data_IF_154846836858
#
_entry.id   IF_154846836858
#
_cell.length_a   1.000
_cell.length_b   1.000
_cell.length_c   1.000
_cell.angle_alpha   90.00
_cell.angle_beta   90.00
_cell.angle_gamma   90.00
#
_symmetry.space_group_name_H-M   'P 1'
#
loop_
_entity.id
_entity.type
_entity.pdbx_description
1 polymer ?
#
# COMPACT_ATOMS: atom_id res chain seq x y z
N UNK A 1 -47.01 -44.33 46.64
CA UNK A 1 -45.94 -43.42 46.00
C UNK A 1 -45.64 -43.68 44.77
N UNK A 2 -45.67 -42.29 44.69
CA UNK A 2 -45.90 -41.81 43.10
C UNK A 2 -44.57 -40.64 42.91
N UNK A 3 -43.34 -40.86 42.54
CA UNK A 3 -42.28 -40.22 42.14
C UNK A 3 -42.81 -39.42 40.96
N UNK A 4 -42.31 -38.02 40.96
CA UNK A 4 -42.74 -37.19 39.81
C UNK A 4 -41.40 -36.14 40.00
N UNK A 5 -40.47 -36.90 38.23
CA UNK A 5 -39.06 -36.18 37.97
C UNK A 5 -39.52 -34.85 37.77
N UNK A 6 -38.63 -33.84 38.29
CA UNK A 6 -38.41 -32.40 37.81
C UNK A 6 -37.30 -32.12 37.10
N UNK A 7 -37.36 -32.23 35.69
CA UNK A 7 -36.45 -32.27 34.46
C UNK A 7 -36.06 -30.79 34.83
N UNK A 8 -34.55 -30.68 34.78
CA UNK A 8 -33.71 -29.74 34.97
C UNK A 8 -33.32 -29.29 33.43
N UNK A 9 -34.13 -28.20 32.32
CA UNK A 9 -33.39 -28.03 31.08
C UNK A 9 -32.59 -26.68 31.18
N UNK A 10 -31.40 -27.34 31.19
CA UNK A 10 -30.00 -26.32 31.27
C UNK A 10 -30.03 -25.53 29.56
N UNK A 11 -30.31 -24.71 29.60
CA UNK A 11 -29.86 -23.63 27.90
C UNK A 11 -28.68 -23.52 28.03
N UNK A 12 -28.21 -24.77 26.99
CA UNK A 12 -26.73 -23.98 27.08
C UNK A 12 -27.34 -22.87 25.71
N UNK A 13 -26.47 -22.01 25.94
CA UNK A 13 -26.18 -20.65 25.03
C UNK A 13 -24.78 -20.93 24.55
N UNK A 14 -25.20 -21.59 23.49
CA UNK A 14 -24.08 -21.60 22.66
C UNK A 14 -23.21 -20.20 22.15
N UNK A 15 -23.16 -19.41 22.12
CA UNK A 15 -22.45 -18.53 21.83
C UNK A 15 -21.19 -18.99 20.84
N UNK A 16 -21.73 -18.90 19.88
CA UNK A 16 -20.69 -18.90 18.29
C UNK A 16 -19.76 -17.79 18.48
N UNK A 17 -18.33 -17.68 19.23
CA UNK A 17 -17.74 -16.73 19.18
C UNK A 17 -16.85 -17.06 17.25
N UNK A 18 -16.93 -16.59 16.56
CA UNK A 18 -16.46 -16.43 15.36
C UNK A 18 -14.78 -16.06 15.61
N UNK A 19 -14.12 -17.51 16.68
CA UNK A 19 -12.67 -17.35 16.31
C UNK A 19 -12.10 -17.39 14.46
N UNK A 20 -11.95 -16.08 14.02
CA UNK A 20 -10.72 -15.98 13.21
C UNK A 20 -9.73 -16.67 13.01
N UNK A 21 -8.96 -18.02 12.84
CA UNK A 21 -8.34 -18.40 12.95
C UNK A 21 -6.95 -17.55 12.14
N UNK A 22 -5.97 -16.96 13.44
CA UNK A 22 -5.21 -16.02 13.08
C UNK A 22 -4.51 -16.94 12.04
N UNK A 23 -3.54 -16.17 10.73
CA UNK A 23 -2.49 -16.61 10.85
C UNK A 23 -1.13 -15.53 11.12
N UNK A 24 0.07 -16.17 10.96
CA UNK A 24 1.37 -15.46 12.15
C UNK A 24 1.90 -14.72 10.92
N UNK A 25 1.38 -14.32 9.76
CA UNK A 25 1.60 -13.96 8.58
C UNK A 25 0.73 -12.74 8.07
N UNK A 26 -0.29 -12.39 8.83
CA UNK A 26 -0.86 -11.28 8.06
C UNK A 26 -0.92 -9.90 9.13
N UNK A 27 -1.50 -8.85 8.42
CA UNK A 27 -1.87 -7.61 9.02
C UNK A 27 -3.04 -7.17 8.71
N UNK A 28 -3.54 -6.47 9.03
CA UNK A 28 -4.50 -5.55 8.69
C UNK A 28 -4.93 -4.31 8.77
N UNK A 29 -5.09 -3.40 8.03
CA UNK A 29 -5.32 -1.97 7.74
C UNK A 29 -7.21 -1.30 7.79
N UNK A 30 -7.15 -0.57 8.67
CA UNK A 30 -8.87 -0.26 8.66
C UNK A 30 -8.84 1.20 8.67
N UNK A 31 -9.23 1.71 7.49
CA UNK A 31 -9.56 3.12 6.80
C UNK A 31 -10.52 3.45 7.88
N UNK A 32 -10.78 4.25 8.75
CA UNK A 32 -11.93 4.65 9.67
C UNK A 32 -11.60 6.20 8.80
N UNK A 33 -13.09 6.46 8.77
CA UNK A 33 -13.61 8.20 8.13
C UNK A 33 -14.13 8.89 9.25
N UNK A 34 -13.79 10.03 9.72
CA UNK A 34 -14.68 10.21 10.63
C UNK A 34 -15.52 12.10 10.22
N UNK A 35 -16.22 12.73 10.68
CA UNK A 35 -16.62 13.94 10.56
C UNK A 35 -16.00 14.99 11.33
N UNK A 36 -15.09 15.87 11.12
CA UNK A 36 -14.50 16.90 11.71
C UNK A 36 -15.74 18.14 12.10
N UNK A 37 -15.71 18.07 13.55
CA UNK A 37 -17.02 18.77 14.32
C UNK A 37 -16.54 20.01 13.94
N UNK A 38 -18.27 20.86 13.45
CA UNK A 38 -17.96 22.05 13.51
C UNK A 38 -17.47 22.55 11.54
N UNK A 39 -17.44 22.03 10.62
CA UNK A 39 -17.24 21.87 9.58
C UNK A 39 -18.24 20.96 9.15
N UNK A 40 -18.92 21.41 8.03
CA UNK A 40 -19.31 20.15 7.16
C UNK A 40 -18.75 19.91 5.87
N UNK A 41 -17.72 19.79 5.72
CA UNK A 41 -16.57 19.84 4.57
C UNK A 41 -15.67 19.54 4.52
N UNK A 42 -14.79 18.95 5.98
CA UNK A 42 -13.90 18.74 6.11
C UNK A 42 -13.72 16.98 6.89
N UNK A 43 -12.77 15.87 6.51
CA UNK A 43 -12.93 14.78 7.20
C UNK A 43 -11.34 14.25 7.47
N UNK A 44 -12.11 13.36 8.69
CA UNK A 44 -10.27 13.06 8.87
C UNK A 44 -10.43 11.01 8.18
N UNK A 45 -9.55 10.88 7.78
CA UNK A 45 -9.47 9.65 7.14
C UNK A 45 -8.36 9.02 8.14
N UNK A 46 -8.45 8.02 8.92
CA UNK A 46 -7.46 7.51 9.88
C UNK A 46 -7.37 5.85 9.64
N UNK A 47 -5.31 5.46 9.47
CA UNK A 47 -5.50 4.39 9.02
C UNK A 47 -4.37 4.11 10.26
N UNK A 48 -6.03 2.63 10.98
CA UNK A 48 -5.94 1.78 11.73
C UNK A 48 -5.33 0.43 11.25
N UNK A 49 -3.99 -0.08 12.65
CA UNK A 49 -3.69 -1.48 12.38
C UNK A 49 -4.26 -2.14 13.33
N UNK A 50 -4.50 -3.54 12.66
CA UNK A 50 -4.78 -4.61 13.39
C UNK A 50 -3.98 -5.96 12.88
N UNK A 51 -3.77 -6.38 13.81
CA UNK A 51 -2.21 -7.79 13.83
C UNK A 51 -0.48 -7.05 13.60
N UNK A 52 -0.28 -5.87 14.43
CA UNK A 52 0.99 -5.12 13.76
C UNK A 52 2.22 -5.70 14.97
N UNK A 53 2.30 -7.20 14.48
CA UNK A 53 3.07 -7.98 15.48
C UNK A 53 4.76 -7.64 14.67
N UNK A 54 5.05 -7.76 15.49
CA UNK A 54 6.88 -7.98 14.56
C UNK A 54 7.49 -7.59 13.57
N UNK A 55 7.16 -6.30 13.12
CA UNK A 55 7.12 -5.79 12.55
C UNK A 55 8.97 -4.78 12.40
N UNK A 56 9.12 -5.02 11.29
CA UNK A 56 10.45 -4.17 10.82
C UNK A 56 10.13 -3.28 9.67
N UNK A 57 9.60 -3.19 8.36
CA UNK A 57 8.90 -1.91 7.58
C UNK A 57 7.75 -2.22 7.17
N UNK A 58 7.16 -1.36 6.29
CA UNK A 58 5.81 -1.32 5.26
C UNK A 58 6.36 -0.04 4.31
N UNK A 59 5.90 -0.45 3.40
CA UNK A 59 5.62 0.63 2.24
C UNK A 59 3.71 0.50 1.77
N UNK A 60 3.41 1.70 1.83
CA UNK A 60 1.91 1.62 1.33
C UNK A 60 1.47 3.00 0.34
N UNK A 61 0.57 3.10 0.04
CA UNK A 61 -0.01 4.37 -0.54
C UNK A 61 -1.62 4.14 -0.65
N UNK A 62 -1.91 5.59 -0.30
CA UNK A 62 -3.15 6.03 -0.17
C UNK A 62 -3.30 6.66 -1.47
N UNK A 63 -4.99 6.37 -1.81
CA UNK A 63 -5.36 6.86 -2.93
C UNK A 63 -6.64 7.71 -2.46
N UNK A 64 -7.09 8.90 -2.95
CA UNK A 64 -8.28 9.09 -3.23
C UNK A 64 -8.78 9.90 -5.02
N UNK A 65 -10.12 10.07 -4.97
CA UNK A 65 -10.19 10.98 -6.07
C UNK A 65 -9.60 12.27 -6.10
N UNK A 66 -9.18 13.18 -6.47
CA UNK A 66 -8.63 14.48 -6.49
C UNK A 66 -9.89 16.07 -6.81
N UNK A 67 -11.35 15.44 -7.25
CA UNK A 67 -12.34 15.74 -8.12
C UNK A 67 -13.05 15.79 -6.63
N UNK A 68 -13.09 14.93 -5.93
CA UNK A 68 -14.02 14.37 -4.42
C UNK A 68 -13.03 15.06 -3.11
N UNK A 69 -11.96 14.82 -3.35
CA UNK A 69 -11.02 15.20 -1.64
C UNK A 69 -9.90 15.79 -2.20
N UNK A 70 -10.26 16.97 -1.27
CA UNK A 70 -8.07 17.94 -1.65
C UNK A 70 -7.54 17.83 0.13
N UNK A 71 -6.20 17.15 0.10
CA UNK A 71 -5.36 17.15 1.14
C UNK A 71 -5.35 17.93 1.66
N UNK A 72 -5.30 18.59 2.82
CA UNK A 72 -5.31 19.61 3.49
C UNK A 72 -3.76 19.57 4.22
N UNK A 73 -3.72 18.42 5.43
CA UNK A 73 -2.78 17.53 5.71
C UNK A 73 -2.62 16.69 6.66
N UNK A 74 -1.30 16.10 7.45
CA UNK A 74 -0.92 14.79 7.90
C UNK A 74 -1.90 15.42 9.35
N UNK A 75 -3.04 15.15 9.97
CA UNK A 75 -3.47 15.61 11.20
C UNK A 75 -2.36 14.67 12.58
N UNK A 76 -2.27 13.39 12.47
CA UNK A 76 -1.69 12.85 13.32
C UNK A 76 -0.85 11.76 12.17
N UNK A 77 0.56 11.06 13.37
CA UNK A 77 1.67 10.43 12.49
C UNK A 77 1.97 9.93 14.15
N UNK A 78 2.39 8.81 13.72
CA UNK A 78 2.16 7.77 15.21
C UNK A 78 4.02 7.90 15.33
N UNK A 79 4.10 9.00 16.10
CA UNK A 79 5.91 8.82 16.52
C UNK A 79 6.31 7.60 17.64
N UNK A 80 5.45 7.55 18.09
CA UNK A 80 5.87 5.78 19.17
C UNK A 80 6.56 4.77 18.42
N UNK A 81 6.59 4.76 17.26
CA UNK A 81 7.04 3.89 16.13
C UNK A 81 8.50 4.49 15.66
N UNK A 82 8.65 5.57 16.26
CA UNK A 82 9.61 6.40 14.89
C UNK A 82 9.16 6.72 13.33
N UNK A 83 7.76 6.84 12.91
CA UNK A 83 6.84 7.27 12.00
C UNK A 83 7.43 8.89 12.07
N UNK A 84 7.72 9.04 11.02
CA UNK A 84 7.56 11.07 10.83
C UNK A 84 6.81 11.55 9.55
N UNK A 85 6.47 12.83 9.36
CA UNK A 85 6.14 13.26 8.53
C UNK A 85 6.84 13.11 6.92
N UNK A 86 8.17 12.92 7.12
CA UNK A 86 9.47 13.49 6.34
C UNK A 86 9.60 11.77 4.98
N UNK A 87 8.65 11.21 5.95
CA UNK A 87 8.51 9.72 5.47
C UNK A 87 6.80 9.61 4.25
N UNK A 88 6.59 10.80 4.24
CA UNK A 88 5.22 10.63 3.46
C UNK A 88 5.43 11.57 2.23
N UNK A 89 5.46 11.11 0.87
CA UNK A 89 5.76 11.91 -0.43
C UNK A 89 4.27 12.91 -0.76
N UNK A 90 5.03 14.05 -0.33
CA UNK A 90 3.29 14.98 -0.10
C UNK A 90 3.58 15.62 -1.22
N UNK A 91 4.30 14.94 -2.24
CA UNK A 91 4.63 16.07 -3.75
C UNK A 91 3.41 15.66 -4.99
N UNK A 92 2.58 14.25 -4.09
CA UNK A 92 1.31 13.46 -5.09
C UNK A 92 0.15 14.03 -4.69
N UNK A 93 0.11 14.89 -3.71
CA UNK A 93 -1.41 14.58 -3.17
C UNK A 93 -2.23 15.54 -4.24
N UNK A 94 -2.10 16.02 -4.66
CA UNK A 94 -2.68 16.99 -6.07
C UNK A 94 -3.42 15.54 -7.00
N UNK A 95 -2.61 14.56 -7.16
CA UNK A 95 -2.66 13.95 -8.05
C UNK A 95 -3.49 12.66 -7.64
N UNK A 96 -3.70 12.73 -6.09
CA UNK A 96 -4.97 11.90 -5.19
C UNK A 96 -3.59 10.99 -4.37
N UNK A 97 -2.79 10.92 -4.61
CA UNK A 97 -1.83 9.76 -4.04
C UNK A 97 -0.53 10.52 -2.95
N UNK A 98 -0.77 9.27 -1.75
CA UNK A 98 -0.12 9.58 -0.24
C UNK A 98 1.14 8.54 -0.53
N UNK A 99 2.15 8.43 -1.16
CA UNK A 99 3.18 7.35 -0.67
C UNK A 99 3.68 7.31 0.69
N UNK A 100 3.64 6.45 1.53
CA UNK A 100 5.18 6.59 2.59
C UNK A 100 5.38 5.31 2.96
N UNK A 101 6.82 5.45 3.47
CA UNK A 101 7.62 4.26 3.80
C UNK A 101 7.65 4.35 5.29
N UNK A 102 7.64 2.97 5.67
CA UNK A 102 8.29 3.03 7.43
C UNK A 102 9.41 2.07 7.34
N UNK A 103 10.48 1.91 7.92
CA UNK A 103 11.62 1.02 8.59
C UNK A 103 11.55 1.22 10.18
N UNK A 104 11.40 0.31 11.38
CA UNK A 104 11.90 0.47 12.27
C UNK A 104 12.91 0.90 12.87
N UNK A 105 13.47 1.59 14.03
CA UNK A 105 14.17 2.08 14.30
C UNK A 105 15.60 1.32 14.56
N UNK A 106 16.69 0.85 14.13
CA UNK A 106 17.85 0.51 14.97
C UNK A 106 17.85 -1.42 15.46
N UNK A 107 16.74 -1.50 13.79
CA UNK A 107 16.60 -2.85 13.89
C UNK A 107 15.95 -3.88 14.79
N UNK A 108 15.49 -2.66 15.19
CA UNK A 108 14.31 -3.67 16.30
C UNK A 108 13.08 -3.38 15.69
N UNK A 109 12.29 -4.65 15.95
CA UNK A 109 10.91 -5.21 15.81
C UNK A 109 9.82 -4.47 16.47
N UNK A 110 8.57 -3.59 15.55
CA UNK A 110 8.15 -2.98 16.40
C UNK A 110 6.67 -3.92 16.55
N UNK A 111 6.02 -3.74 17.79
CA UNK A 111 4.30 -4.15 17.78
C UNK A 111 3.82 -3.33 18.47
N UNK A 112 2.66 -3.01 17.83
CA UNK A 112 1.55 -2.23 17.90
C UNK A 112 0.25 -2.97 18.35
N UNK A 113 -0.29 -2.24 19.87
CA UNK A 113 -1.63 -2.58 20.40
C UNK A 113 -2.58 -2.53 19.04
N UNK A 114 -3.71 -3.74 18.65
CA UNK A 114 -4.57 -3.53 17.70
C UNK A 114 -5.43 -2.25 18.39
N UNK A 115 -6.01 -1.94 16.98
CA UNK A 115 -6.58 -0.79 17.06
C UNK A 115 -5.85 1.16 17.05
N UNK A 116 -4.51 0.69 17.02
CA UNK A 116 -4.02 2.26 17.35
C UNK A 116 -3.84 2.35 15.73
N UNK A 117 -3.84 3.52 15.39
CA UNK A 117 -3.71 4.63 14.42
C UNK A 117 -2.24 4.73 14.20
N UNK A 118 -1.72 4.39 12.64
CA UNK A 118 -0.92 4.73 12.39
C UNK A 118 -0.17 5.93 11.94
N UNK A 119 -1.58 6.58 11.42
CA UNK A 119 -1.34 7.87 11.29
C UNK A 119 -2.95 8.71 10.39
N UNK A 120 -2.93 9.59 10.35
CA UNK A 120 -4.32 10.21 10.04
C UNK A 120 -3.94 11.18 8.93
N UNK A 121 -5.08 11.77 8.13
CA UNK A 121 -5.23 12.73 7.10
C UNK A 121 -6.33 13.49 7.13
N UNK A 122 -6.49 14.96 7.39
CA UNK A 122 -7.27 15.84 7.03
C UNK A 122 -7.75 16.03 5.45
N UNK A 123 -8.16 15.86 5.32
CA UNK A 123 -8.80 16.08 3.79
C UNK A 123 -10.43 17.15 3.98
N UNK A 124 -10.70 18.32 2.91
CA UNK A 124 -11.40 19.06 2.23
C UNK A 124 -12.51 18.48 1.74
N UNK A 125 -13.63 17.67 1.56
CA UNK A 125 -14.45 17.52 0.64
C UNK A 125 -15.23 18.15 -0.09
N UNK A 126 -15.26 17.73 -1.53
CA UNK A 126 -16.03 18.79 -2.82
C UNK A 126 -17.23 18.14 -2.96
N UNK A 127 -17.34 17.05 -2.44
CA UNK A 127 -18.75 15.93 -2.49
C UNK A 127 -18.95 15.24 -1.12
N UNK A 128 -20.42 15.15 -1.29
CA UNK A 128 -21.13 14.31 0.38
C UNK A 128 -20.24 12.97 0.36
N UNK A 129 -20.10 12.17 -0.55
CA UNK A 129 -19.40 10.75 -0.21
C UNK A 129 -18.29 10.74 -1.24
N UNK A 130 -16.98 10.44 -0.26
CA UNK A 130 -15.95 10.27 -1.04
C UNK A 130 -16.03 8.69 -0.80
N UNK A 131 -14.78 8.22 -1.75
CA UNK A 131 -14.22 7.15 -1.80
C UNK A 131 -12.68 7.12 -1.42
N UNK A 132 -12.21 6.10 -0.54
CA UNK A 132 -10.32 6.15 -0.14
C UNK A 132 -10.00 4.37 -0.32
N UNK A 133 -9.15 4.30 -0.99
CA UNK A 133 -8.19 3.47 -1.43
C UNK A 133 -7.24 3.02 -0.85
N UNK A 134 -6.63 2.28 -0.19
CA UNK A 134 -5.17 1.74 -0.31
C UNK A 134 -4.65 1.16 -1.52
N UNK A 135 -3.78 1.94 -1.90
CA UNK A 135 -3.39 1.54 -3.60
C UNK A 135 -1.75 0.21 -3.87
N UNK A 136 -1.62 -0.03 -4.23
CA UNK A 136 -0.49 -0.49 -4.82
C UNK A 136 0.45 0.51 -5.60
N UNK A 137 -0.46 1.35 -5.98
CA UNK A 137 0.27 2.92 -6.83
C UNK A 137 0.14 4.08 -6.18
N UNK A 138 1.59 4.87 -6.29
CA UNK A 138 2.86 4.69 -6.85
C UNK A 138 3.93 3.90 -6.66
N UNK A 139 3.76 3.51 -5.01
CA UNK A 139 5.12 2.49 -4.51
C UNK A 139 3.59 1.49 -4.23
N UNK A 140 4.81 -0.27 -4.53
CA UNK A 140 3.98 -1.31 -4.34
C UNK A 140 3.47 -1.38 -3.09
N UNK A 141 2.70 -2.69 -2.44
CA UNK A 141 2.42 -2.23 -1.33
C UNK A 141 2.38 -3.62 -0.26
N UNK A 142 3.48 -3.27 0.45
CA UNK A 142 4.16 -4.50 1.18
C UNK A 142 4.40 -4.40 2.89
N UNK A 143 4.39 -5.23 3.69
CA UNK A 143 5.17 -5.39 4.63
C UNK A 143 5.58 -6.57 5.57
N UNK A 144 7.02 -6.00 5.70
CA UNK A 144 7.82 -6.75 6.42
C UNK A 144 8.05 -7.13 8.15
N UNK A 145 8.12 -8.42 8.36
CA UNK A 145 8.23 -8.90 9.61
C UNK A 145 9.67 -8.38 9.81
N UNK A 146 10.29 -8.87 11.02
CA UNK A 146 11.97 -9.17 11.60
C UNK A 146 12.28 -10.15 10.37
N UNK A 147 11.75 -11.34 10.04
CA UNK A 147 12.50 -12.11 9.40
C UNK A 147 13.16 -11.60 8.25
N UNK A 148 12.56 -10.68 7.79
CA UNK A 148 12.44 -9.98 6.00
C UNK A 148 11.32 -10.54 5.00
N UNK A 149 10.30 -11.51 5.93
CA UNK A 149 9.37 -12.07 5.42
C UNK A 149 7.76 -11.12 4.87
N UNK A 150 7.43 -11.26 3.55
CA UNK A 150 6.66 -10.07 3.36
C UNK A 150 5.00 -10.95 3.90
N UNK A 151 4.59 -9.83 4.40
CA UNK A 151 2.90 -10.33 5.42
C UNK A 151 1.95 -9.72 4.13
N UNK A 152 0.73 -11.16 4.73
CA UNK A 152 -0.47 -10.63 4.12
C UNK A 152 -1.11 -9.64 4.21
N UNK A 153 -1.67 -8.72 3.69
CA UNK A 153 -2.24 -7.44 3.81
C UNK A 153 -4.19 -7.76 3.52
N UNK A 154 -4.64 -7.51 4.58
CA UNK A 154 -6.06 -7.21 4.62
C UNK A 154 -6.43 -5.94 4.57
N UNK A 155 -7.07 -5.47 3.99
CA UNK A 155 -7.57 -3.83 4.16
C UNK A 155 -8.94 -3.55 3.92
N UNK A 156 -9.58 -2.67 4.88
CA UNK A 156 -11.03 -2.21 5.34
C UNK A 156 -11.11 -1.19 4.81
N UNK A 157 -11.68 -0.75 4.18
CA UNK A 157 -12.28 0.68 3.55
C UNK A 157 -13.17 1.17 3.86
N UNK A 158 -13.35 2.41 3.67
CA UNK A 158 -14.39 3.38 5.16
C UNK A 158 -15.72 2.99 4.83
N UNK A 159 -15.75 2.29 3.35
CA UNK A 159 -17.73 1.44 3.71
C UNK A 159 -17.20 -0.11 4.16
N UNK A 160 -16.51 -0.58 4.94
CA UNK A 160 -16.32 -1.27 5.32
C UNK A 160 -16.22 -2.90 4.20
N UNK A 161 -15.72 -2.75 2.87
CA UNK A 161 -15.02 -3.76 2.02
C UNK A 161 -13.69 -4.45 2.47
N UNK A 162 -13.54 -5.47 2.85
CA UNK A 162 -12.64 -6.04 2.93
C UNK A 162 -11.66 -5.82 1.46
N UNK A 163 -10.77 -5.91 1.75
CA UNK A 163 -9.89 -6.33 0.25
C UNK A 163 -8.53 -6.79 0.55
N UNK A 164 -7.94 -7.99 0.00
CA UNK A 164 -6.99 -9.04 0.36
C UNK A 164 -5.82 -8.64 -0.47
N UNK A 165 -4.54 -8.35 -0.25
CA UNK A 165 -3.54 -8.07 -1.31
C UNK A 165 -1.97 -9.06 -0.87
N UNK A 166 -1.98 -10.05 -1.41
CA UNK A 166 -0.45 -10.69 -1.09
C UNK A 166 0.06 -10.95 -2.08
N UNK A 167 1.29 -11.17 -2.22
CA UNK A 167 2.77 -11.13 -3.11
C UNK A 167 2.40 -12.13 -3.27
N UNK A 168 1.95 -13.26 -3.37
CA UNK A 168 1.86 -15.31 -3.59
C UNK A 168 0.50 -14.89 -4.17
N UNK A 169 -0.55 -14.36 -4.00
CA UNK A 169 -1.96 -14.31 -4.92
C UNK A 169 -1.16 -13.58 -5.95
N UNK A 170 -1.89 -14.42 -7.33
CA UNK A 170 -1.92 -14.07 -8.20
C UNK A 170 -3.71 -13.91 -8.51
N UNK A 171 -4.13 -12.94 -7.70
CA UNK A 171 -5.40 -12.47 -7.25
C UNK A 171 -5.97 -11.58 -8.54
N UNK A 172 -6.51 -12.46 -9.18
CA UNK A 172 -7.54 -12.24 -10.73
C UNK A 172 -7.75 -10.93 -10.54
N UNK A 173 -7.64 -9.52 -10.39
CA UNK A 173 -8.28 -8.43 -11.04
C UNK A 173 -8.19 -8.90 -12.22
N UNK A 174 -9.28 -8.89 -12.86
CA UNK A 174 -9.27 -9.24 -14.72
C UNK A 174 -9.32 -7.61 -14.93
N UNK A 175 -8.14 -7.18 -14.49
CA UNK A 175 -7.43 -6.09 -15.58
C UNK A 175 -6.52 -7.54 -16.41
N UNK A 176 -7.20 -7.52 -18.16
CA UNK A 176 -6.42 -7.84 -18.71
C UNK A 176 -5.06 -7.78 -18.98
N UNK A 177 -4.43 -8.88 -18.50
CA UNK A 177 -2.74 -8.99 -19.49
C UNK A 177 -1.88 -7.79 -18.88
N UNK A 178 -1.17 -7.74 -17.59
CA UNK A 178 -0.60 -7.36 -17.01
C UNK A 178 0.98 -7.87 -17.98
N UNK A 179 1.78 -7.63 -18.74
CA UNK A 179 2.92 -7.84 -19.65
C UNK A 179 3.90 -8.03 -18.53
N UNK A 180 4.86 -9.37 -18.24
CA UNK A 180 5.35 -10.24 -17.20
C UNK A 180 6.86 -9.52 -17.72
N UNK A 181 7.79 -8.30 -17.22
CA UNK A 181 8.82 -7.95 -18.02
C UNK A 181 9.47 -7.97 -17.14
N UNK A 182 10.89 -8.32 -17.37
CA UNK A 182 12.12 -8.21 -16.73
C UNK A 182 13.16 -7.37 -16.77
N UNK A 183 14.29 -7.04 -15.65
CA UNK A 183 14.69 -5.49 -16.07
C UNK A 183 16.35 -6.34 -15.56
N UNK A 184 16.97 -5.90 -16.90
CA UNK A 184 18.88 -6.63 -16.27
C UNK A 184 19.61 -5.74 -17.00
N UNK A 185 20.86 -5.45 -16.30
CA UNK A 185 21.21 -6.26 -14.99
C UNK A 185 20.68 -5.20 -14.35
N UNK A 186 20.60 -5.99 -13.15
CA UNK A 186 20.17 -5.64 -11.68
C UNK A 186 21.07 -6.33 -10.43
N UNK A 187 22.22 -5.55 -9.95
CA UNK A 187 22.46 -4.20 -9.95
C UNK A 187 22.60 -3.51 -11.30
N UNK A 188 22.96 -2.25 -11.45
CA UNK A 188 23.04 -1.57 -12.94
C UNK A 188 24.28 0.08 -12.49
N UNK A 189 24.53 0.12 -13.49
CA UNK A 189 25.58 1.39 -13.54
C UNK A 189 24.91 2.30 -14.04
N UNK A 190 24.26 1.93 -15.25
CA UNK A 190 23.21 3.35 -16.06
C UNK A 190 22.34 2.06 -16.99
N UNK A 191 23.11 1.82 -17.95
CA UNK A 191 21.93 1.05 -19.09
C UNK A 191 20.98 -0.32 -18.59
N UNK A 192 20.46 -0.49 -18.94
CA UNK A 192 18.89 -1.75 -18.45
C UNK A 192 18.28 -1.71 -19.70
N UNK A 193 17.97 -3.18 -19.66
CA UNK A 193 17.20 -4.26 -20.86
C UNK A 193 16.11 -4.07 -20.47
N UNK A 194 15.16 -4.13 -21.10
CA UNK A 194 13.49 -4.40 -20.49
C UNK A 194 13.55 -6.01 -21.42
N UNK A 195 13.19 -6.53 -20.98
CA UNK A 195 12.62 -8.48 -21.41
C UNK A 195 11.48 -8.29 -21.37
N UNK A 196 10.27 -9.41 -22.35
CA UNK A 196 9.48 -10.00 -22.38
C UNK A 196 8.48 -8.58 -22.71
N UNK A 197 8.61 -7.52 -23.07
CA UNK A 197 7.77 -6.67 -23.49
C UNK A 197 7.43 -7.38 -25.14
N UNK A 198 5.99 -7.25 -25.31
CA UNK A 198 5.33 -7.40 -26.49
C UNK A 198 6.51 -5.96 -27.56
N UNK A 199 6.62 -7.15 -29.03
CA UNK A 199 7.35 -6.72 -30.13
C UNK A 199 6.94 -6.21 -31.38
N UNK A 200 5.61 -5.44 -31.30
CA UNK A 200 5.07 -5.43 -32.18
C UNK A 200 5.40 -3.99 -32.57
N UNK A 201 5.49 -3.81 -34.05
CA UNK A 201 6.02 -2.34 -34.58
C UNK A 201 5.77 -1.46 -34.13
N UNK A 202 4.46 -1.20 -33.58
CA UNK A 202 3.22 -0.37 -33.34
C UNK A 202 3.22 -0.11 -31.89
N UNK A 203 3.55 -0.92 -31.02
CA UNK A 203 4.05 -0.52 -29.88
C UNK A 203 5.22 0.27 -28.92
N UNK A 204 4.27 1.36 -28.42
CA UNK A 204 5.23 2.44 -27.71
C UNK A 204 4.87 2.12 -26.25
N UNK A 205 6.24 1.92 -25.63
CA UNK A 205 6.03 1.83 -24.20
C UNK A 205 6.77 3.17 -23.63
N UNK A 206 6.17 3.50 -22.42
CA UNK A 206 7.07 4.84 -21.68
C UNK A 206 7.80 4.38 -20.14
N UNK A 207 8.79 4.89 -19.62
CA UNK A 207 8.89 4.18 -18.29
C UNK A 207 8.58 5.46 -17.62
N UNK A 208 8.57 5.28 -16.52
CA UNK A 208 9.16 6.13 -15.31
C UNK A 208 9.79 5.58 -14.33
N UNK A 209 10.68 6.57 -13.95
CA UNK A 209 11.55 6.34 -12.75
C UNK A 209 11.71 7.16 -11.39
N UNK A 210 10.71 6.49 -10.37
CA UNK A 210 10.14 7.12 -8.96
C UNK A 210 11.74 6.95 -7.93
N UNK A 211 11.59 7.76 -7.20
CA UNK A 211 12.55 7.17 -5.64
C UNK A 211 11.44 6.02 -5.30
N UNK A 212 12.10 5.47 -3.86
CA UNK A 212 11.58 4.81 -2.99
C UNK A 212 9.89 5.48 -2.08
N UNK A 213 10.21 6.23 -2.50
CA UNK A 213 8.91 7.50 -2.01
C UNK A 213 8.06 7.69 -3.07
N UNK A 214 8.18 7.01 -4.44
CA UNK A 214 7.25 7.52 -5.51
C UNK A 214 7.66 8.82 -6.18
N UNK A 215 8.52 9.54 -5.67
CA UNK A 215 8.88 11.07 -6.16
C UNK A 215 9.20 10.62 -7.74
N UNK A 216 8.14 10.95 -8.51
CA UNK A 216 9.43 11.08 -10.30
C UNK A 216 11.01 11.64 -10.48
N UNK A 217 11.43 10.62 -10.90
CA UNK A 217 13.36 11.44 -11.22
C UNK A 217 13.56 11.27 -12.37
N UNK A 218 12.63 10.73 -13.17
CA UNK A 218 12.81 10.68 -14.86
C UNK A 218 11.74 9.94 -15.53
N UNK A 219 11.97 9.53 -17.06
CA UNK A 219 10.73 9.31 -18.08
C UNK A 219 11.22 9.77 -19.42
N UNK A 220 10.77 8.61 -19.79
CA UNK A 220 10.79 8.96 -21.75
C UNK A 220 10.30 7.71 -22.26
N UNK A 221 10.68 7.38 -23.18
CA UNK A 221 10.55 6.21 -23.97
C UNK A 221 11.44 5.09 -23.83
N UNK A 222 11.00 4.19 -24.18
CA UNK A 222 11.81 2.94 -23.94
C UNK A 222 12.25 2.73 -25.26
N UNK A 223 13.51 2.48 -25.45
CA UNK A 223 13.69 2.53 -26.61
C UNK A 223 14.10 1.41 -27.47
N UNK A 224 13.51 0.57 -28.25
CA UNK A 224 13.67 -0.94 -28.34
C UNK A 224 13.23 -1.64 -27.51
N UNK A 225 14.72 -2.21 -26.65
CA UNK A 225 14.67 -3.06 -25.67
C UNK A 225 15.38 -2.72 -24.53
N UNK A 226 16.19 -1.32 -24.63
CA UNK A 226 17.08 -0.80 -23.45
C UNK A 226 16.38 0.47 -23.06
N UNK A 227 16.80 1.00 -21.73
CA UNK A 227 16.18 2.37 -21.09
C UNK A 227 18.11 2.87 -20.86
N UNK A 228 18.62 3.98 -20.85
CA UNK A 228 19.52 4.71 -20.71
C UNK A 228 18.92 5.82 -19.39
N UNK A 229 19.20 5.11 -18.01
CA UNK A 229 19.51 5.94 -17.10
C UNK A 229 20.36 7.24 -16.71
N UNK A 230 19.48 8.30 -16.15
CA UNK A 230 19.96 9.44 -15.64
C UNK A 230 21.28 9.11 -15.56
N UNK A 231 22.46 9.94 -15.79
CA UNK A 231 23.52 9.44 -15.18
C UNK A 231 23.97 10.36 -14.04
N UNK A 232 23.32 11.26 -13.52
CA UNK A 232 23.74 11.79 -12.14
C UNK A 232 22.87 11.47 -11.14
N UNK A 233 21.73 10.67 -11.34
CA UNK A 233 21.13 9.36 -10.53
C UNK A 233 22.23 8.86 -8.93
N UNK A 234 22.13 9.52 -7.74
CA UNK A 234 23.15 8.72 -6.63
C UNK A 234 23.12 7.03 -6.86
N UNK A 235 24.01 6.31 -6.12
CA UNK A 235 23.68 4.96 -5.91
C UNK A 235 22.87 4.67 -4.62
N UNK A 236 22.07 3.79 -5.17
CA UNK A 236 20.34 3.56 -3.99
C UNK A 236 20.01 2.77 -5.05
N UNK A 237 18.47 2.32 -4.49
CA UNK A 237 17.19 1.85 -5.21
C UNK A 237 16.24 2.74 -5.38
N UNK A 238 15.57 2.02 -6.66
CA UNK A 238 14.71 3.10 -7.39
C UNK A 238 13.44 1.77 -8.13
N UNK A 239 12.17 2.48 -8.19
CA UNK A 239 10.75 1.88 -8.83
C UNK A 239 11.07 2.27 -10.14
N UNK A 240 11.34 1.21 -10.94
CA UNK A 240 10.89 1.19 -12.75
C UNK A 240 9.55 1.21 -12.98
N UNK A 241 8.62 1.91 -13.30
CA UNK A 241 7.48 1.81 -14.23
C UNK A 241 7.19 2.07 -15.61
N UNK A 242 6.91 0.60 -16.04
CA UNK A 242 6.43 0.72 -17.47
C UNK A 242 5.12 0.62 -17.82
N UNK A 243 4.97 1.95 -18.86
CA UNK A 243 3.06 1.71 -19.50
C UNK A 243 3.21 1.32 -20.81
N UNK A 244 2.22 0.74 -21.08
CA UNK A 244 1.90 0.76 -22.74
C UNK A 244 0.70 1.35 -22.86
N UNK A 245 0.80 2.06 -24.13
CA UNK A 245 -0.42 2.91 -24.34
C UNK A 245 -1.46 3.81 -23.54
N UNK A 246 -0.63 4.46 -22.32
CA UNK A 246 -1.12 5.04 -21.02
C UNK A 246 -1.32 4.07 -19.70
N UNK A 247 -1.18 2.86 -20.49
CA UNK A 247 -1.53 1.63 -19.13
C UNK A 247 -0.34 1.21 -18.37
N UNK A 248 -0.31 1.13 -17.14
CA UNK A 248 0.54 0.22 -16.49
C UNK A 248 0.99 -0.53 -16.56
N UNK A 249 2.11 -1.29 -17.09
CA UNK A 249 2.07 -2.96 -17.57
C UNK A 249 2.83 -3.80 -16.44
N UNK A 250 3.66 -2.67 -15.25
CA UNK A 250 4.27 -3.22 -13.94
C UNK A 250 5.20 -1.93 -13.15
N UNK A 251 5.35 -2.43 -12.63
CA UNK A 251 6.52 -1.63 -11.35
C UNK A 251 7.66 -2.65 -11.03
N UNK A 252 8.97 -2.23 -11.21
CA UNK A 252 10.55 -3.29 -10.79
C UNK A 252 11.11 -2.50 -10.22
N UNK A 253 11.58 -3.06 -8.64
CA UNK A 253 12.68 -2.45 -7.99
C UNK A 253 14.23 -2.79 -8.84
N UNK A 254 14.92 -1.34 -9.04
CA UNK A 254 16.21 -1.92 -10.18
C UNK A 254 17.08 -0.84 -8.80
N UNK A 255 18.51 -1.72 -8.78
CA UNK A 255 19.61 -1.28 -8.26
C UNK A 255 20.53 -0.17 -8.49
N UNK A 256 20.83 1.09 -8.17
CA UNK A 256 21.84 2.10 -9.29
C UNK A 256 23.46 1.69 -8.49
N UNK A 257 24.10 0.93 -8.60
CA UNK A 257 25.70 1.48 -8.15
C UNK A 257 26.47 1.81 -9.36
N UNK A 258 27.10 3.29 -9.01
CA UNK A 258 28.35 3.48 -9.46
C UNK A 258 29.51 3.28 -9.18
#
# INVERSE_FOLDING_TARGET
>A
MKSQFIFFFFLMICTVQNTYSQSADEVHLILDVSEVSGTQDEVIGSVIVEYFENMAAYQLSLQWDPEELEYLELEYVNSDIGLREDWFNKSLTEEGLLPTLWTSSDAACTDLERGTVLFSIRFKRNIPTSQFVISPDPIGLYFYDCSGKVLDLYFTDNQGTIRHYSENTTNTVTHTTSGHFSVSPNPTTGRIYIQHLSRNASDQYHYTLLSLLGNRLADGEVNGSFIDLPTQLPSGQYLLRIHHEGNLLGTKRIVLTK
#
